data_IF_881631406896
#
_entry.id   IF_881631406896
#
_cell.length_a   1.000
_cell.length_b   1.000
_cell.length_c   1.000
_cell.angle_alpha   90.00
_cell.angle_beta   90.00
_cell.angle_gamma   90.00
#
_symmetry.space_group_name_H-M   'P 1'
#
loop_
_entity.id
_entity.type
_entity.pdbx_description
1 polymer ?
#
# COMPACT_ATOMS: atom_id res chain seq x y z
N UNK A 1 -6.47 9.12 -15.46
CA UNK A 1 -5.41 9.88 -15.42
C UNK A 1 -3.93 9.74 -15.92
N UNK A 2 -3.52 10.10 -16.75
CA UNK A 2 -2.22 9.97 -17.40
C UNK A 2 -1.27 9.68 -16.54
N UNK A 3 0.15 8.91 -16.77
CA UNK A 3 1.10 8.75 -15.73
C UNK A 3 2.13 10.44 -16.15
N UNK A 4 1.70 10.83 -17.15
CA UNK A 4 2.31 12.49 -16.88
C UNK A 4 2.30 13.07 -15.74
N UNK A 5 0.21 13.23 -16.24
CA UNK A 5 -0.89 13.91 -14.69
C UNK A 5 -0.20 13.44 -13.52
N UNK A 6 0.04 12.49 -13.33
CA UNK A 6 0.22 11.70 -11.83
C UNK A 6 1.58 12.60 -11.72
N UNK A 7 2.77 12.39 -12.68
CA UNK A 7 4.03 12.35 -12.01
C UNK A 7 3.67 14.01 -11.78
N UNK A 8 3.39 14.72 -12.03
CA UNK A 8 2.93 16.33 -11.78
C UNK A 8 2.41 16.73 -10.64
N UNK A 9 1.30 15.84 -10.17
CA UNK A 9 0.65 15.50 -8.80
C UNK A 9 1.43 15.25 -7.60
N UNK A 10 2.21 14.55 -8.11
CA UNK A 10 3.20 14.06 -7.11
C UNK A 10 4.31 15.04 -6.67
N UNK A 11 4.47 15.21 -7.56
CA UNK A 11 5.88 16.46 -7.93
C UNK A 11 5.14 18.01 -7.10
N UNK A 12 4.35 17.99 -7.10
CA UNK A 12 3.21 19.02 -6.70
C UNK A 12 3.14 18.85 -5.25
N UNK A 13 2.54 17.70 -4.83
CA UNK A 13 2.21 16.78 -3.33
C UNK A 13 3.59 17.12 -2.26
N UNK A 14 4.92 16.46 -3.01
CA UNK A 14 5.82 16.66 -2.41
C UNK A 14 6.62 18.22 -1.82
N UNK A 15 6.32 19.19 -2.65
CA UNK A 15 6.35 20.52 -2.59
C UNK A 15 5.90 20.67 -1.56
N UNK A 16 4.75 20.38 -1.29
CA UNK A 16 3.44 20.95 -0.52
C UNK A 16 3.70 20.13 0.83
N UNK A 17 4.80 19.11 0.96
CA UNK A 17 4.50 18.64 2.11
C UNK A 17 3.05 17.77 2.89
N UNK A 18 2.26 17.49 1.51
CA UNK A 18 1.39 16.73 2.05
C UNK A 18 1.11 15.41 2.98
N UNK A 19 -0.03 15.18 3.92
CA UNK A 19 -0.17 14.17 5.20
C UNK A 19 -0.98 13.66 4.74
N UNK A 20 -1.70 13.53 3.57
CA UNK A 20 -2.68 12.79 3.18
C UNK A 20 -2.49 12.97 1.41
N UNK A 21 -3.09 11.49 0.82
CA UNK A 21 -2.83 12.07 -0.84
C UNK A 21 -3.95 10.69 -1.14
N UNK A 22 -5.28 10.91 -2.15
CA UNK A 22 -5.66 10.45 -2.68
C UNK A 22 -6.13 10.11 -3.68
N UNK A 23 -5.81 9.06 -4.51
CA UNK A 23 -5.54 8.48 -5.48
C UNK A 23 -6.35 7.45 -6.17
N UNK A 24 -7.75 7.08 -5.12
CA UNK A 24 -9.40 6.41 -5.65
C UNK A 24 -9.71 6.79 -6.92
N UNK A 25 -9.75 5.56 -7.30
CA UNK A 25 -11.03 5.68 -8.68
C UNK A 25 -10.26 5.94 -9.65
N UNK A 26 -8.72 6.40 -10.27
CA UNK A 26 -8.11 7.00 -11.13
C UNK A 26 -7.61 6.17 -12.08
N UNK A 27 -8.00 4.65 -12.58
CA UNK A 27 -7.55 3.72 -13.00
C UNK A 27 -6.24 3.80 -13.50
N UNK A 28 -5.54 3.63 -12.77
CA UNK A 28 -4.09 3.76 -12.48
C UNK A 28 -3.40 2.46 -12.63
N UNK A 29 -2.41 1.84 -13.76
CA UNK A 29 -1.78 0.91 -13.81
C UNK A 29 -0.84 0.33 -13.23
N UNK A 30 0.17 1.78 -12.98
CA UNK A 30 1.44 1.52 -12.33
C UNK A 30 1.25 2.93 -11.55
N UNK A 31 2.25 2.44 -10.45
CA UNK A 31 2.47 4.01 -9.69
C UNK A 31 3.76 3.91 -9.69
N UNK A 32 3.96 5.48 -9.85
CA UNK A 32 5.60 5.73 -10.33
C UNK A 32 6.50 5.90 -9.16
N UNK A 33 8.10 5.69 -9.03
CA UNK A 33 8.99 5.44 -7.65
C UNK A 33 8.96 7.23 -7.51
N UNK A 34 8.72 8.14 -8.12
CA UNK A 34 8.23 9.68 -7.56
C UNK A 34 7.28 9.40 -6.21
N UNK A 35 6.75 8.51 -5.96
CA UNK A 35 5.53 8.51 -4.73
C UNK A 35 6.41 8.20 -3.65
N UNK A 36 7.75 7.99 -3.24
CA UNK A 36 8.37 8.15 -2.44
C UNK A 36 8.85 8.94 -1.78
N UNK A 37 8.75 10.46 -2.57
CA UNK A 37 9.18 12.03 -2.67
C UNK A 37 7.68 12.52 -1.48
N UNK A 38 7.03 11.83 -1.16
CA UNK A 38 6.02 12.06 -0.53
C UNK A 38 6.55 11.80 1.14
N UNK A 39 7.93 12.03 1.80
CA UNK A 39 7.89 11.55 3.15
C UNK A 39 7.26 12.25 4.11
N UNK A 40 6.38 13.13 3.80
CA UNK A 40 5.74 13.70 5.00
C UNK A 40 4.11 12.83 5.17
N UNK A 41 4.22 11.90 3.99
CA UNK A 41 2.47 11.24 3.85
C UNK A 41 1.92 10.06 5.01
N UNK A 42 1.06 10.37 5.80
CA UNK A 42 0.52 9.16 6.96
C UNK A 42 -0.61 8.93 6.70
N UNK A 43 -1.34 8.99 4.85
CA UNK A 43 -2.65 8.27 4.44
C UNK A 43 -2.40 8.33 3.18
N UNK A 44 -2.38 7.14 2.33
CA UNK A 44 -2.09 6.69 1.05
C UNK A 44 -3.50 6.42 0.51
N UNK A 45 -4.28 6.49 -0.12
CA UNK A 45 -5.85 6.03 -0.68
C UNK A 45 -5.35 5.35 -2.35
N UNK A 46 -5.10 3.96 -2.93
CA UNK A 46 -4.87 3.84 -3.93
C UNK A 46 -5.92 2.82 -3.99
N UNK A 47 -7.70 3.23 -3.69
CA UNK A 47 -8.68 2.36 -3.59
C UNK A 47 -9.19 2.11 -4.73
N UNK A 48 -9.59 0.97 -5.25
CA UNK A 48 -10.15 1.25 -6.56
C UNK A 48 -9.23 1.93 -8.10
N UNK A 49 -8.15 1.22 -8.30
CA UNK A 49 -7.39 1.44 -9.04
C UNK A 49 -7.07 0.24 -10.45
N UNK A 50 -5.92 -0.15 -10.56
CA UNK A 50 -5.52 -1.45 -11.54
C UNK A 50 -4.10 -1.87 -11.38
N UNK A 51 -3.93 -1.53 -10.44
CA UNK A 51 -1.86 -1.62 -10.24
C UNK A 51 -1.46 -3.08 -9.97
N UNK A 52 -0.74 -3.57 -10.48
CA UNK A 52 -0.65 -5.09 -11.00
C UNK A 52 1.40 -4.91 -10.12
N UNK A 53 1.76 -3.71 -9.50
CA UNK A 53 2.44 -4.27 -8.83
C UNK A 53 2.82 -2.57 -8.20
N UNK A 54 3.54 -2.12 -6.98
CA UNK A 54 4.04 -1.74 -6.13
C UNK A 54 6.05 -1.34 -6.57
N UNK A 55 5.77 -0.15 -6.21
CA UNK A 55 6.88 0.36 -6.69
C UNK A 55 7.72 0.32 -5.86
N UNK A 56 9.26 -0.53 -5.51
CA UNK A 56 9.70 -0.18 -3.73
C UNK A 56 10.26 0.71 -2.65
N UNK A 57 10.03 2.27 -3.69
CA UNK A 57 9.99 3.22 -3.25
C UNK A 57 8.79 3.42 -2.40
N UNK A 58 7.87 2.71 -2.70
CA UNK A 58 6.70 2.44 -1.53
C UNK A 58 7.08 2.82 -0.13
N UNK A 59 8.76 1.65 0.14
CA UNK A 59 9.06 1.84 1.78
C UNK A 59 9.74 3.40 2.07
N UNK A 60 9.78 3.95 1.53
CA UNK A 60 10.35 5.45 1.47
C UNK A 60 9.42 6.40 2.22
N UNK A 61 7.96 5.98 2.36
CA UNK A 61 6.63 6.40 3.20
C UNK A 61 6.87 6.54 4.46
N UNK A 62 8.36 6.34 5.33
CA UNK A 62 8.54 5.58 6.77
C UNK A 62 7.42 6.29 7.90
N UNK A 63 6.88 7.41 7.45
CA UNK A 63 5.49 8.23 8.21
C UNK A 63 3.97 7.77 7.95
N UNK A 64 3.87 6.58 7.18
CA UNK A 64 3.01 6.44 6.54
C UNK A 64 2.10 5.38 7.69
N UNK A 65 0.62 5.78 8.27
CA UNK A 65 0.06 4.76 8.49
C UNK A 65 -0.99 4.11 8.63
N UNK A 66 -1.51 4.63 7.33
CA UNK A 66 -2.65 4.12 6.38
C UNK A 66 -2.47 4.22 5.01
N UNK A 67 -2.72 2.53 4.43
CA UNK A 67 -2.60 2.64 3.28
C UNK A 67 -3.83 1.87 3.06
N UNK A 68 -4.40 2.45 1.66
CA UNK A 68 -5.43 1.50 1.50
C UNK A 68 -5.22 1.39 -0.07
N UNK A 69 -5.38 -0.29 -0.89
CA UNK A 69 -4.70 -0.71 -1.48
C UNK A 69 -6.23 -1.58 -1.78
N UNK A 70 -7.22 -1.32 -1.40
CA UNK A 70 -8.23 -2.17 -1.51
C UNK A 70 -9.14 -2.04 -2.93
N UNK A 71 -10.03 -2.55 -3.24
CA UNK A 71 -11.17 -2.43 -4.05
C UNK A 71 -12.56 -2.90 -3.73
N UNK A 72 -13.21 -2.63 -5.09
CA UNK A 72 -14.78 -3.35 -5.22
C UNK A 72 -14.69 -4.28 -6.09
N UNK A 73 -15.62 -4.72 -6.70
CA UNK A 73 -15.65 -5.66 -7.46
C UNK A 73 -16.07 -5.16 -9.30
N UNK A 74 -15.85 -3.72 -9.09
CA UNK A 74 -16.11 -3.09 -10.78
C UNK A 74 -14.57 -2.99 -11.48
N UNK A 75 -13.84 -2.60 -10.27
CA UNK A 75 -12.31 -1.96 -10.48
C UNK A 75 -11.51 -1.92 -9.24
N UNK A 76 -10.66 -2.95 -9.19
CA UNK A 76 -9.96 -2.87 -8.26
C UNK A 76 -8.24 -3.18 -8.33
N UNK A 77 -7.47 -3.10 -8.07
CA UNK A 77 -6.15 -3.34 -7.72
C UNK A 77 -5.67 -4.99 -7.72
N UNK A 78 -4.71 -5.50 -8.71
CA UNK A 78 -4.48 -6.58 -9.27
C UNK A 78 -3.04 -6.91 -8.59
N UNK A 79 -2.86 -6.94 -7.63
CA UNK A 79 -1.45 -6.90 -6.87
C UNK A 79 -1.30 -8.33 -6.46
N UNK A 80 -0.50 -8.95 -7.49
CA UNK A 80 -0.30 -10.28 -7.35
C UNK A 80 1.04 -10.90 -5.71
N UNK A 81 1.75 -9.60 -5.58
CA UNK A 81 2.33 -9.49 -4.38
C UNK A 81 2.82 -8.17 -3.88
N UNK A 82 3.49 -7.85 -2.65
CA UNK A 82 3.70 -6.61 -2.24
C UNK A 82 5.54 -7.08 -2.52
N UNK A 83 5.96 -5.74 -2.79
CA UNK A 83 7.37 -5.05 -2.91
C UNK A 83 8.12 -5.60 -1.07
N UNK A 84 8.97 -6.29 -0.87
CA UNK A 84 10.03 -6.53 0.71
C UNK A 84 10.05 -5.51 1.33
N UNK A 85 9.93 -4.27 0.86
CA UNK A 85 10.10 -3.06 1.26
C UNK A 85 8.62 -1.88 2.03
N UNK A 86 7.68 -2.82 1.66
CA UNK A 86 6.86 -2.66 2.57
C UNK A 86 6.78 -2.95 3.97
N UNK A 87 7.98 -3.20 4.62
CA UNK A 87 8.11 -3.78 6.29
C UNK A 87 9.34 -2.72 6.50
N UNK A 88 9.66 -1.74 5.73
CA UNK A 88 10.14 -0.45 5.63
C UNK A 88 9.00 0.91 6.80
N UNK A 89 7.53 0.21 6.49
CA UNK A 89 6.50 1.48 6.87
C UNK A 89 6.09 0.93 8.29
N UNK A 90 7.45 1.11 9.08
CA UNK A 90 7.03 0.86 10.20
C UNK A 90 6.25 1.56 11.33
N UNK A 91 5.74 2.44 10.97
CA UNK A 91 4.89 3.08 11.44
C UNK A 91 3.07 3.22 10.79
N UNK A 92 3.22 1.46 10.23
CA UNK A 92 1.53 1.68 9.69
C UNK A 92 1.15 1.00 10.77
N UNK A 93 -0.32 1.21 11.03
CA UNK A 93 -1.23 0.77 11.99
C UNK A 93 -2.32 -0.18 11.07
N UNK A 94 -3.00 0.51 9.94
CA UNK A 94 -3.64 -0.16 9.17
C UNK A 94 -3.09 -0.17 7.55
N UNK A 95 -3.63 -2.09 7.20
CA UNK A 95 -3.18 -1.92 5.75
C UNK A 95 -4.34 -2.44 5.15
N UNK A 96 -5.16 -2.24 4.40
CA UNK A 96 -6.40 -2.96 3.53
C UNK A 96 -5.78 -3.38 2.09
N UNK A 97 -5.90 -4.34 1.77
CA UNK A 97 -5.53 -5.17 0.60
C UNK A 97 -6.37 -6.35 0.32
N UNK A 98 -7.69 -5.80 0.81
CA UNK A 98 -8.59 -6.64 0.01
C UNK A 98 -9.48 -6.33 -1.17
N UNK A 99 -10.02 -7.82 -2.01
CA UNK A 99 -10.23 -7.22 -2.85
C UNK A 99 -8.80 -7.41 -4.30
N UNK A 100 -7.62 -7.88 -3.85
CA UNK A 100 -6.80 -7.89 -5.01
C UNK A 100 -6.46 -9.75 -5.07
N UNK A 101 -5.28 -9.82 -5.64
CA UNK A 101 -4.55 -11.17 -6.43
C UNK A 101 -3.78 -11.83 -5.70
N UNK A 102 -3.21 -11.41 -4.60
CA UNK A 102 -2.01 -11.72 -3.89
C UNK A 102 -1.93 -12.95 -3.57
N UNK A 103 -1.05 -14.06 -4.10
CA UNK A 103 -0.97 -15.36 -3.79
C UNK A 103 0.41 -15.80 -2.50
N UNK A 104 1.12 -14.70 -2.05
CA UNK A 104 1.95 -14.75 -0.93
C UNK A 104 1.72 -13.42 -0.30
N UNK A 105 2.92 -13.34 1.07
CA UNK A 105 2.63 -11.91 1.20
C UNK A 105 4.72 -12.39 1.90
N UNK A 106 4.96 -11.25 1.95
CA UNK A 106 7.25 -11.01 1.97
C UNK A 106 6.86 -11.42 3.44
N UNK A 107 8.20 -12.44 3.89
CA UNK A 107 8.63 -12.38 5.54
C UNK A 107 8.28 -10.85 6.29
N UNK A 108 8.77 -10.14 5.18
CA UNK A 108 8.94 -8.35 5.46
C UNK A 108 7.64 -7.65 6.44
N UNK A 109 6.94 -8.55 6.39
CA UNK A 109 5.45 -7.74 6.91
C UNK A 109 5.43 -8.08 8.48
N UNK A 110 6.13 -8.95 8.86
CA UNK A 110 6.24 -9.04 10.58
C UNK A 110 7.21 -8.08 10.99
N UNK A 111 7.49 -6.55 10.06
CA UNK A 111 8.18 -6.05 10.74
C UNK A 111 7.32 -4.96 11.21
N UNK A 112 6.17 -4.96 10.22
CA UNK A 112 4.95 -3.81 10.88
C UNK A 112 4.29 -3.82 12.49
N UNK A 113 5.18 -4.12 13.34
CA UNK A 113 5.39 -4.05 14.53
C UNK A 113 4.16 -3.32 15.32
N UNK A 114 3.66 -1.95 14.74
CA UNK A 114 2.46 -1.39 14.95
C UNK A 114 1.18 -1.43 14.36
N UNK A 115 1.22 -2.77 13.43
CA UNK A 115 -0.26 -3.08 12.66
C UNK A 115 -1.30 -3.37 13.44
N UNK A 116 -2.40 -2.98 13.18
CA UNK A 116 -3.53 -3.27 14.03
C UNK A 116 -4.54 -3.89 13.26
N UNK A 117 -4.68 -3.31 12.42
CA UNK A 117 -5.21 -4.08 10.87
C UNK A 117 -4.80 -4.40 9.54
N UNK A 118 -5.16 -5.81 9.30
CA UNK A 118 -4.53 -6.03 8.10
C UNK A 118 -5.64 -6.91 7.46
N UNK A 119 -6.29 -6.42 6.68
CA UNK A 119 -7.27 -6.94 6.18
C UNK A 119 -7.05 -7.70 4.39
N UNK A 120 -6.68 -9.25 4.43
CA UNK A 120 -6.86 -9.44 3.27
C UNK A 120 -7.89 -10.06 2.42
N UNK A 121 -9.15 -10.01 3.04
CA UNK A 121 -10.15 -10.87 2.51
C UNK A 121 -10.02 -10.58 0.86
N UNK A 122 -10.83 -11.68 -0.18
CA UNK A 122 -11.03 -11.59 -1.17
C UNK A 122 -9.20 -11.60 -1.90
N UNK A 123 -8.35 -12.33 -1.64
CA UNK A 123 -7.26 -12.64 -2.01
C UNK A 123 -7.11 -14.27 -2.62
N UNK A 124 -6.14 -14.75 -3.25
CA UNK A 124 -5.39 -15.78 -3.45
C UNK A 124 -4.19 -16.56 -2.68
N UNK A 125 -4.59 -16.00 -1.35
CA UNK A 125 -3.59 -16.29 -0.30
C UNK A 125 -3.92 -17.88 0.12
N UNK A 126 -3.03 -18.91 0.08
CA UNK A 126 -3.00 -20.11 0.61
C UNK A 126 -2.16 -20.30 1.86
N UNK A 127 -1.58 -19.54 2.39
CA UNK A 127 -0.87 -19.42 3.33
C UNK A 127 -0.17 -18.34 4.00
N UNK A 128 -0.29 -17.59 5.54
CA UNK A 128 0.68 -16.63 5.65
C UNK A 128 1.59 -16.62 6.20
N UNK A 129 2.97 -16.06 6.21
CA UNK A 129 4.43 -15.82 6.16
C UNK A 129 4.23 -16.58 7.59
N UNK A 130 5.05 -17.25 8.54
CA UNK A 130 5.56 -17.38 9.79
C UNK A 130 5.78 -15.86 10.46
N UNK A 131 6.36 -15.03 9.99
CA UNK A 131 6.54 -13.91 10.35
C UNK A 131 5.34 -13.01 10.52
N UNK A 132 4.15 -13.68 10.35
CA UNK A 132 2.63 -12.75 10.51
C UNK A 132 2.36 -13.02 12.23
N UNK A 133 3.31 -14.03 13.02
CA UNK A 133 3.17 -14.26 14.55
C UNK A 133 3.92 -12.79 15.02
N UNK A 134 4.72 -11.99 14.24
CA UNK A 134 5.68 -10.82 15.40
C UNK A 134 4.44 -9.70 15.26
N UNK A 135 3.51 -9.90 14.45
CA UNK A 135 2.57 -8.69 14.75
C UNK A 135 1.46 -8.58 15.91
N UNK A 136 2.19 -8.13 17.13
CA UNK A 136 1.66 -8.24 18.84
C UNK A 136 0.29 -7.00 18.97
N UNK A 137 0.15 -6.66 17.80
CA UNK A 137 -0.60 -5.41 17.88
C UNK A 137 -1.46 -5.57 17.13
N UNK A 138 -1.76 -6.87 16.36
CA UNK A 138 -2.68 -6.75 15.29
C UNK A 138 -4.02 -7.55 15.89
N UNK A 139 -5.35 -6.89 15.94
CA UNK A 139 -6.37 -7.04 16.55
C UNK A 139 -7.39 -7.29 15.62
N UNK A 140 -7.01 -7.24 14.12
CA UNK A 140 -8.01 -7.34 12.98
C UNK A 140 -7.53 -7.97 11.80
N UNK A 141 -7.28 -8.92 11.35
CA UNK A 141 -6.88 -9.97 9.60
C UNK A 141 -7.90 -10.36 9.53
#
# INVERSE_FOLDING_TARGET
>A
MTNEELLKIIKQAAKDGVTSFDLRNKRLTELPPEIGQLTQLTNLNLYNNQLTVLPPEIGQLTNLKILNLGGDWRDHNQLTELPPEIGQLTQLTELYLFENQLTTLPPEIGQLTQLTLLNLVSNQLTALPPEIGQLTQLTEL
#
